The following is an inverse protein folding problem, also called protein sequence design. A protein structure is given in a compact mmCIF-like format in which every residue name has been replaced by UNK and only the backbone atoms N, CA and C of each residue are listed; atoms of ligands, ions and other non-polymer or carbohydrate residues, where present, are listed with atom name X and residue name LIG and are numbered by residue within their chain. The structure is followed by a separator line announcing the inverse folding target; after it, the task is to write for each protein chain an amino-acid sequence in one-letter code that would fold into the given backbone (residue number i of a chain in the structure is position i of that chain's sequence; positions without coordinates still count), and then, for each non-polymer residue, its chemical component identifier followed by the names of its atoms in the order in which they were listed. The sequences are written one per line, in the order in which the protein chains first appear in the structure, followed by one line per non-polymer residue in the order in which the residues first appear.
data_IF_827230932648
#
_entry.id   IF_827230932648
#
_cell.length_a   1.000
_cell.length_b   1.000
_cell.length_c   1.000
_cell.angle_alpha   90.00
_cell.angle_beta   90.00
_cell.angle_gamma   90.00
#
_symmetry.space_group_name_H-M   'P 1'
#
loop_
_entity.id
_entity.type
_entity.pdbx_description
1 polymer ?
#
# COMPACT_ATOMS: atom_id res chain seq x y z
N UNK A 1 -21.36 7.87 15.99
CA UNK A 1 -21.02 6.34 14.78
C UNK A 1 -22.13 5.26 15.04
N UNK A 2 -22.90 4.80 14.03
CA UNK A 2 -23.05 3.42 14.67
C UNK A 2 -22.99 2.68 15.03
N UNK A 3 -23.02 1.70 16.04
CA UNK A 3 -22.39 1.17 16.95
C UNK A 3 -22.83 -0.73 17.03
N UNK A 4 -24.20 -0.61 16.65
CA UNK A 4 -24.94 -1.89 16.54
C UNK A 4 -24.50 -2.69 15.55
N UNK A 5 -22.94 -2.82 15.92
CA UNK A 5 -22.36 -3.92 15.06
C UNK A 5 -21.83 -5.43 16.02
N UNK A 6 -22.29 -4.76 17.18
CA UNK A 6 -21.77 -5.28 18.58
C UNK A 6 -22.88 -6.23 19.11
N UNK A 7 -23.94 -5.25 18.71
CA UNK A 7 -25.25 -6.06 19.26
C UNK A 7 -26.14 -7.35 18.70
N UNK A 8 -26.08 -7.84 18.68
CA UNK A 8 -26.99 -9.55 18.75
C UNK A 8 -27.92 -9.59 18.94
N UNK A 9 -28.66 -8.85 19.52
CA UNK A 9 -30.47 -8.47 19.47
C UNK A 9 -30.90 -7.50 18.56
N UNK A 10 -31.79 -8.37 17.36
CA UNK A 10 -32.04 -7.26 16.44
C UNK A 10 -32.85 -6.32 16.87
N UNK A 11 -33.68 -6.63 17.93
CA UNK A 11 -34.65 -5.79 18.85
C UNK A 11 -33.89 -4.23 19.38
N UNK A 12 -32.65 -4.73 19.92
CA UNK A 12 -32.18 -3.17 20.23
C UNK A 12 -31.57 -2.24 19.55
N UNK A 13 -31.19 -3.12 17.94
CA UNK A 13 -30.36 -2.31 16.80
C UNK A 13 -31.25 -0.90 16.65
N UNK A 14 -30.89 -0.08 17.50
CA UNK A 14 -31.26 1.28 17.21
C UNK A 14 -30.66 2.37 16.94
N UNK A 15 -29.49 2.16 17.02
CA UNK A 15 -28.44 3.75 16.72
C UNK A 15 -27.44 3.49 14.91
N UNK A 16 -28.11 1.95 14.44
CA UNK A 16 -27.58 2.14 13.02
C UNK A 16 -25.89 1.49 13.08
N UNK A 17 -26.15 1.01 11.66
CA UNK A 17 -24.47 0.46 11.56
C UNK A 17 -23.66 1.51 10.61
N UNK A 18 -22.25 1.56 11.07
CA UNK A 18 -21.89 2.67 10.15
C UNK A 18 -20.35 1.85 10.30
N UNK A 19 -19.82 2.06 9.18
CA UNK A 19 -18.53 1.18 8.20
C UNK A 19 -17.56 1.96 7.74
N UNK A 20 -16.26 2.22 8.05
CA UNK A 20 -14.79 3.23 7.64
C UNK A 20 -14.43 2.58 7.33
N UNK A 21 -13.71 3.17 6.10
CA UNK A 21 -12.63 2.29 5.51
C UNK A 21 -11.47 3.70 5.41
N UNK A 22 -10.42 3.05 5.20
CA UNK A 22 -8.95 4.11 5.37
C UNK A 22 -8.93 4.62 6.55
N UNK A 23 -8.04 5.73 6.44
CA UNK A 23 -7.81 6.61 8.07
C UNK A 23 -8.77 8.22 7.68
N UNK A 24 -9.27 9.02 8.79
CA UNK A 24 -9.79 10.16 8.34
C UNK A 24 -8.55 10.86 8.09
N UNK A 25 -7.19 10.54 8.13
CA UNK A 25 -6.16 11.35 7.62
C UNK A 25 -5.58 10.71 6.60
N UNK A 26 -6.16 10.51 5.85
CA UNK A 26 -5.63 9.98 4.69
C UNK A 26 -6.55 10.54 3.46
N UNK A 27 -5.70 10.99 2.35
CA UNK A 27 -6.26 11.62 1.42
C UNK A 27 -7.44 11.02 0.73
N UNK A 28 -8.21 10.22 0.91
CA UNK A 28 -9.23 8.88 0.71
C UNK A 28 -10.07 8.35 1.93
N UNK A 29 -11.18 8.68 2.02
CA UNK A 29 -11.69 7.54 3.41
C UNK A 29 -13.29 8.17 3.50
N UNK A 30 -13.88 6.38 3.02
CA UNK A 30 -15.60 6.42 3.26
C UNK A 30 -16.14 5.83 4.46
N UNK A 31 -17.21 6.39 4.48
CA UNK A 31 -18.06 6.09 5.37
C UNK A 31 -19.48 5.50 4.75
N UNK A 32 -19.99 3.91 5.24
CA UNK A 32 -21.16 4.07 4.66
C UNK A 32 -21.58 3.70 5.79
N UNK A 33 -22.96 3.97 5.95
CA UNK A 33 -23.82 4.38 7.56
C UNK A 33 -25.68 4.26 6.76
N UNK A 34 -26.03 3.55 8.06
CA UNK A 34 -27.70 3.75 7.96
C UNK A 34 -28.03 4.97 8.31
N UNK A 35 -28.44 6.35 7.58
CA UNK A 35 -28.48 7.65 7.30
C UNK A 35 -29.86 7.67 7.92
N UNK A 36 -30.61 7.03 7.83
CA UNK A 36 -32.51 7.06 8.71
C UNK A 36 -31.87 6.95 9.78
N UNK A 37 -31.70 6.24 10.15
CA UNK A 37 -31.31 5.40 11.63
C UNK A 37 -30.81 6.55 12.22
N UNK A 38 -28.98 7.08 11.40
CA UNK A 38 -28.70 8.10 12.32
C UNK A 38 -29.37 9.60 12.50
N UNK A 39 -30.62 9.72 11.72
CA UNK A 39 -31.64 11.06 12.02
C UNK A 39 -32.71 10.67 12.56
N UNK A 40 -32.96 9.40 13.04
CA UNK A 40 -33.78 8.84 14.67
C UNK A 40 -34.68 8.19 13.93
N UNK A 41 -35.24 8.26 12.30
CA UNK A 41 -35.95 6.64 11.48
C UNK A 41 -35.05 5.64 12.31
N UNK A 42 -35.70 4.36 13.14
CA UNK A 42 -35.02 3.36 13.62
C UNK A 42 -35.80 2.71 12.24
N UNK A 43 -36.35 2.63 11.63
CA UNK A 43 -37.34 1.71 10.56
C UNK A 43 -36.62 1.84 9.36
N UNK A 44 -35.73 3.34 9.12
CA UNK A 44 -35.26 3.14 7.84
C UNK A 44 -34.08 2.66 6.79
N UNK A 45 -34.62 2.22 5.78
CA UNK A 45 -33.44 1.24 4.91
C UNK A 45 -32.11 2.38 4.09
N UNK A 46 -32.82 3.87 4.40
CA UNK A 46 -31.60 4.16 3.75
C UNK A 46 -30.51 4.47 4.30
N UNK A 47 -29.57 3.65 3.98
CA UNK A 47 -27.91 3.79 3.67
C UNK A 47 -27.13 4.52 2.63
N UNK A 48 -26.03 5.39 3.44
CA UNK A 48 -25.56 6.48 2.73
C UNK A 48 -24.20 6.15 2.81
N UNK A 49 -23.59 6.19 1.16
CA UNK A 49 -21.86 5.80 0.95
C UNK A 49 -21.68 7.46 0.54
N UNK A 50 -20.41 7.98 1.21
CA UNK A 50 -19.47 9.49 1.49
C UNK A 50 -18.34 8.77 1.25
N UNK A 51 -17.68 9.49 0.44
CA UNK A 51 -16.24 9.81 0.06
C UNK A 51 -15.65 10.94 0.13
N UNK A 52 -14.43 11.07 0.74
CA UNK A 52 -13.82 12.00 1.55
C UNK A 52 -12.63 12.20 0.77
N UNK A 53 -12.69 13.46 0.14
CA UNK A 53 -11.58 13.81 -0.34
C UNK A 53 -10.73 14.48 0.17
N UNK A 54 -9.24 14.43 0.53
CA UNK A 54 -8.70 15.76 0.98
C UNK A 54 -7.19 15.56 0.15
N UNK A 55 -7.19 17.00 0.24
CA UNK A 55 -5.42 16.82 -0.27
C UNK A 55 -4.20 17.16 0.09
N UNK A 56 -3.87 15.83 0.47
CA UNK A 56 -2.64 15.11 1.06
C UNK A 56 -1.76 14.18 0.13
N UNK A 57 -2.70 13.37 -0.30
CA UNK A 57 -0.93 12.56 -1.57
C UNK A 57 -1.76 12.84 -2.69
N UNK A 58 -2.69 13.32 -2.66
CA UNK A 58 -3.62 13.63 -4.24
C UNK A 58 -3.89 14.99 -4.37
N UNK A 59 -3.77 15.66 -5.77
CA UNK A 59 -4.12 16.63 -6.38
C UNK A 59 -5.52 16.22 -6.69
N UNK A 60 -6.42 17.52 -5.78
CA UNK A 60 -7.97 16.76 -5.96
C UNK A 60 -8.17 18.31 -7.32
N UNK A 61 -8.80 17.58 -8.73
CA UNK A 61 -9.42 17.82 -9.80
C UNK A 61 -10.33 18.91 -9.53
N UNK A 62 -10.11 20.59 -10.02
CA UNK A 62 -11.53 21.07 -9.50
C UNK A 62 -12.51 20.45 -10.75
N UNK A 63 -12.59 19.60 -11.76
CA UNK A 63 -13.75 18.55 -12.43
C UNK A 63 -14.30 17.82 -11.34
N UNK A 64 -13.90 17.78 -10.03
CA UNK A 64 -14.80 16.79 -9.08
C UNK A 64 -16.20 17.26 -8.98
N UNK A 65 -16.02 19.44 -8.68
CA UNK A 65 -17.01 19.73 -7.97
C UNK A 65 -18.33 19.57 -9.74
N UNK A 66 -17.73 19.74 -10.71
CA UNK A 66 -18.46 19.64 -11.75
C UNK A 66 -19.59 18.43 -12.47
N UNK A 67 -18.82 17.31 -11.80
CA UNK A 67 -18.91 15.59 -12.46
C UNK A 67 -18.38 14.83 -11.18
N UNK A 68 -19.03 15.26 -9.98
CA UNK A 68 -18.46 14.71 -8.55
C UNK A 68 -19.73 13.05 -8.83
N UNK A 69 -20.22 12.20 -9.52
CA UNK A 69 -20.32 11.37 -9.79
C UNK A 69 -19.38 10.86 -10.56
N UNK A 70 -18.84 10.56 -11.54
CA UNK A 70 -17.75 9.90 -12.11
C UNK A 70 -16.69 9.83 -11.21
N UNK A 71 -15.91 11.09 -10.45
CA UNK A 71 -15.43 10.71 -9.32
C UNK A 71 -15.80 9.85 -8.18
N UNK A 72 -16.88 9.82 -7.99
CA UNK A 72 -17.18 8.91 -7.13
C UNK A 72 -16.86 7.58 -7.29
N UNK A 73 -17.93 7.19 -8.97
CA UNK A 73 -17.16 5.94 -9.53
C UNK A 73 -15.94 5.65 -9.09
N UNK A 74 -15.11 6.17 -9.79
CA UNK A 74 -13.93 6.23 -9.76
C UNK A 74 -12.78 5.94 -8.21
N UNK A 75 -13.10 6.31 -7.33
CA UNK A 75 -12.94 6.30 -5.86
C UNK A 75 -12.41 4.58 -5.75
N UNK A 76 -13.63 3.59 -5.87
CA UNK A 76 -12.92 2.47 -4.92
C UNK A 76 -13.70 1.27 -6.48
N UNK A 77 -13.39 0.08 -6.78
CA UNK A 77 -13.85 -0.67 -8.14
C UNK A 77 -15.15 -0.76 -7.96
N UNK A 78 -16.35 -1.04 -6.87
CA UNK A 78 -17.09 -1.27 -6.29
C UNK A 78 -18.28 -0.28 -6.40
N UNK A 79 -17.28 1.36 -6.97
CA UNK A 79 -18.09 1.97 -6.78
C UNK A 79 -18.37 2.21 -8.41
N UNK A 80 -17.75 2.07 -9.40
CA UNK A 80 -18.04 1.81 -10.87
C UNK A 80 -19.69 1.62 -11.10
N UNK A 81 -19.71 0.20 -10.57
CA UNK A 81 -21.18 0.40 -10.61
C UNK A 81 -22.43 1.35 -10.30
N UNK A 82 -22.10 2.16 -10.03
CA UNK A 82 -23.17 3.40 -9.30
C UNK A 82 -22.84 5.26 -10.26
N UNK A 83 -22.10 4.69 -11.35
CA UNK A 83 -21.79 5.74 -12.73
C UNK A 83 -21.76 5.29 -13.61
N UNK A 84 -22.19 5.70 -14.78
CA UNK A 84 -21.67 5.66 -16.12
C UNK A 84 -20.04 5.74 -16.83
N UNK A 85 -19.42 6.47 -15.95
CA UNK A 85 -18.16 6.81 -16.19
C UNK A 85 -17.68 7.03 -15.28
N UNK A 86 -16.56 6.25 -14.83
CA UNK A 86 -15.70 6.41 -13.43
C UNK A 86 -14.04 7.03 -13.38
N UNK A 87 -13.78 8.37 -13.18
CA UNK A 87 -12.75 9.07 -12.78
C UNK A 87 -11.49 8.83 -12.05
N UNK A 88 -10.11 8.48 -11.88
CA UNK A 88 -9.99 7.87 -10.60
C UNK A 88 -9.02 9.22 -10.61
N UNK A 89 -8.88 9.74 -9.57
CA UNK A 89 -7.86 10.72 -8.65
C UNK A 89 -6.22 10.21 -8.36
N UNK A 90 -5.63 10.31 -9.04
CA UNK A 90 -3.82 9.57 -9.63
C UNK A 90 -3.33 10.48 -8.16
N UNK A 91 -2.28 9.66 -7.08
CA UNK A 91 -1.99 10.02 -5.82
C UNK A 91 -0.22 10.44 -7.01
N UNK A 92 -0.26 11.63 -6.40
CA UNK A 92 1.38 12.26 -6.48
C UNK A 92 2.04 11.64 -5.77
N UNK A 93 2.99 11.01 -6.55
CA UNK A 93 4.53 10.64 -5.89
C UNK A 93 5.23 11.71 -5.06
N UNK A 94 5.24 12.01 -4.15
CA UNK A 94 6.59 13.43 -3.38
C UNK A 94 8.11 12.41 -3.64
N UNK A 95 8.59 13.32 -4.60
CA UNK A 95 10.03 13.37 -4.37
C UNK A 95 10.71 13.94 -3.12
N UNK A 96 10.42 13.20 -1.88
CA UNK A 96 11.11 13.26 -0.53
C UNK A 96 12.45 13.34 -0.82
N UNK A 97 12.45 14.97 -1.25
CA UNK A 97 14.12 15.23 -0.73
C UNK A 97 14.26 15.64 0.40
N UNK A 98 15.01 15.04 1.27
CA UNK A 98 15.45 15.04 2.74
C UNK A 98 16.18 15.92 2.38
N UNK A 99 15.94 17.56 3.10
CA UNK A 99 16.48 18.66 3.38
C UNK A 99 17.37 18.20 4.70
N UNK A 100 18.76 18.77 4.46
CA UNK A 100 19.87 18.89 6.19
C UNK A 100 18.47 19.19 7.20
N UNK A 101 18.10 19.99 7.16
CA UNK A 101 17.32 20.47 8.03
C UNK A 101 16.02 19.59 8.71
N UNK A 102 15.16 18.60 7.62
CA UNK A 102 14.75 18.04 8.17
C UNK A 102 15.08 16.80 8.96
N UNK A 103 16.09 16.36 8.25
CA UNK A 103 17.08 15.25 8.89
C UNK A 103 17.17 15.74 10.47
N UNK A 104 17.91 16.80 10.79
CA UNK A 104 18.10 17.11 12.03
C UNK A 104 16.92 17.53 12.63
N UNK A 105 15.87 17.60 12.58
CA UNK A 105 14.80 18.04 13.04
C UNK A 105 14.04 16.37 13.58
N UNK A 106 14.00 15.22 12.94
CA UNK A 106 13.76 14.25 13.10
C UNK A 106 14.77 13.45 14.16
N UNK A 107 16.50 13.52 13.94
CA UNK A 107 17.46 13.29 14.75
C UNK A 107 16.93 13.99 16.45
N UNK A 108 16.25 15.05 16.25
CA UNK A 108 16.28 15.51 17.63
C UNK A 108 15.08 15.18 18.07
N UNK A 109 13.89 14.96 17.22
CA UNK A 109 12.61 14.20 17.89
C UNK A 109 12.66 12.87 18.35
N UNK A 110 13.66 12.01 17.54
CA UNK A 110 14.01 10.13 17.90
C UNK A 110 15.03 10.29 19.07
N UNK A 111 16.00 11.07 19.03
CA UNK A 111 17.12 10.91 19.84
C UNK A 111 17.51 11.97 21.16
N UNK A 112 16.48 12.94 20.88
CA UNK A 112 16.33 13.78 21.89
C UNK A 112 16.18 13.79 23.44
N UNK A 113 14.97 13.01 23.63
CA UNK A 113 15.04 11.70 24.94
C UNK A 113 15.92 11.28 25.52
N UNK A 114 16.64 10.42 24.53
CA UNK A 114 17.74 9.57 24.72
C UNK A 114 18.82 10.12 25.12
N UNK A 115 19.51 11.39 24.50
CA UNK A 115 20.47 12.42 25.04
C UNK A 115 20.34 12.73 26.96
N UNK A 116 18.86 12.99 26.97
CA UNK A 116 18.85 13.51 27.96
C UNK A 116 19.17 12.21 29.08
N UNK A 117 18.60 11.11 28.60
CA UNK A 117 18.79 9.95 29.57
C UNK A 117 20.47 10.00 29.48
N UNK A 118 20.88 9.79 28.71
CA UNK A 118 22.25 9.57 28.44
C UNK A 118 23.29 10.22 29.87
N UNK A 119 22.64 11.71 29.77
CA UNK A 119 23.19 12.69 30.42
C UNK A 119 22.91 12.77 32.11
N UNK A 120 21.58 11.88 32.26
CA UNK A 120 21.43 11.73 33.67
C UNK A 120 21.97 10.81 34.26
N UNK A 121 21.99 9.43 33.29
CA UNK A 121 22.58 8.39 33.66
C UNK A 121 24.02 8.70 33.93
N UNK A 122 25.43 9.54 33.31
CA UNK A 122 26.20 9.54 33.06
C UNK A 122 26.72 11.08 33.47
N UNK A 123 26.47 11.72 34.19
CA UNK A 123 26.79 12.94 35.20
C UNK A 123 27.61 13.91 34.59
N UNK A 124 28.76 13.14 34.97
CA UNK A 124 30.19 13.67 34.95
C UNK A 124 30.77 13.43 33.48
N UNK A 125 30.29 12.56 32.35
CA UNK A 125 30.43 12.62 31.32
C UNK A 125 30.39 14.03 30.38
N UNK A 126 31.34 14.62 29.51
CA UNK A 126 31.09 15.79 28.35
C UNK A 126 30.05 14.92 27.44
N UNK A 127 29.69 15.63 26.57
CA UNK A 127 29.13 15.37 25.52
C UNK A 127 29.42 14.46 24.21
N UNK A 128 30.76 14.49 23.96
CA UNK A 128 31.47 14.02 23.38
C UNK A 128 31.86 12.77 23.63
N UNK A 129 32.16 12.54 25.01
CA UNK A 129 32.59 10.85 25.21
C UNK A 129 31.11 10.44 25.31
N UNK A 130 29.60 11.06 25.49
CA UNK A 130 28.71 9.87 25.23
C UNK A 130 28.29 9.86 24.32
N UNK A 131 28.75 10.90 22.88
CA UNK A 131 28.82 10.46 21.82
C UNK A 131 29.47 9.40 21.49
N UNK A 132 30.72 9.05 21.88
CA UNK A 132 31.49 8.23 21.55
C UNK A 132 30.86 6.42 21.98
N UNK A 133 30.26 6.51 22.91
CA UNK A 133 29.77 5.29 23.50
C UNK A 133 28.31 5.27 23.21
N UNK A 134 27.99 5.88 22.22
CA UNK A 134 26.73 5.35 21.46
C UNK A 134 27.33 5.40 19.66
N UNK A 135 28.65 5.49 19.23
CA UNK A 135 29.10 5.22 18.03
C UNK A 135 28.90 3.98 17.48
N UNK A 136 27.88 3.80 16.33
CA UNK A 136 28.39 2.53 16.10
C UNK A 136 29.34 2.04 15.20
N UNK A 137 30.18 0.54 15.40
CA UNK A 137 30.82 0.17 14.53
C UNK A 137 31.21 0.12 13.71
N UNK A 138 29.85 0.71 12.73
CA UNK A 138 29.71 1.27 11.43
C UNK A 138 30.21 2.22 10.57
N UNK A 139 30.54 2.80 9.36
CA UNK A 139 30.70 4.07 9.14
C UNK A 139 29.00 4.28 8.18
N UNK A 140 28.22 3.88 8.43
CA UNK A 140 27.01 3.01 7.48
C UNK A 140 26.16 4.61 7.51
N UNK A 141 25.49 5.22 6.78
CA UNK A 141 24.68 6.69 6.38
C UNK A 141 23.23 6.04 6.56
N UNK A 142 22.23 6.90 7.04
CA UNK A 142 20.72 6.14 6.83
C UNK A 142 20.79 6.39 5.58
N UNK A 143 19.92 5.13 4.67
CA UNK A 143 19.99 4.58 3.45
C UNK A 143 19.46 6.03 2.73
N UNK A 144 18.23 7.01 2.91
CA UNK A 144 17.91 8.12 2.21
C UNK A 144 19.43 9.00 2.23
N UNK A 145 20.49 9.28 2.78
CA UNK A 145 21.45 10.00 2.45
C UNK A 145 22.14 9.75 2.19
N UNK A 146 22.46 8.25 1.80
CA UNK A 146 23.57 7.35 1.56
C UNK A 146 23.70 7.43 -0.14
N UNK A 147 24.71 8.40 -0.95
CA UNK A 147 24.89 8.95 -2.46
C UNK A 147 24.91 8.20 -2.98
N UNK A 148 24.07 6.88 -2.66
CA UNK A 148 23.66 5.75 -3.47
C UNK A 148 21.86 6.06 -3.87
N UNK A 149 21.37 6.78 -2.71
CA UNK A 149 20.38 6.91 -2.95
C UNK A 149 19.62 8.68 -4.30
N UNK A 150 20.95 9.18 -4.60
CA UNK A 150 21.04 10.29 -5.73
C UNK A 150 21.74 10.02 -7.08
N UNK A 151 22.68 9.06 -6.56
CA UNK A 151 23.53 8.84 -8.07
C UNK A 151 23.55 7.55 -7.86
N UNK A 152 23.21 6.60 -9.05
CA UNK A 152 23.65 5.43 -9.65
C UNK A 152 24.72 5.03 -9.80
N UNK A 153 25.55 5.97 -9.95
CA UNK A 153 27.07 5.99 -9.78
C UNK A 153 27.79 5.44 -9.18
N UNK A 154 27.16 5.69 -7.49
CA UNK A 154 27.73 4.94 -6.42
C UNK A 154 27.25 4.14 -5.82
N UNK A 155 26.16 3.45 -6.42
CA UNK A 155 25.39 2.63 -6.58
C UNK A 155 26.29 0.95 -6.37
N UNK A 156 26.46 0.45 -5.27
CA UNK A 156 27.26 -0.81 -5.09
C UNK A 156 26.74 -1.90 -5.40
N UNK A 157 25.72 -2.16 -5.92
CA UNK A 157 24.52 -3.06 -6.38
C UNK A 157 25.08 -3.56 -7.78
N UNK A 158 25.72 -5.18 -7.67
CA UNK A 158 25.59 -5.39 -9.33
C UNK A 158 24.47 -5.52 -9.89
N UNK A 159 24.72 -4.51 -11.21
CA UNK A 159 23.49 -4.26 -12.25
C UNK A 159 23.45 -5.85 -12.71
N UNK A 160 22.20 -6.05 -12.85
CA UNK A 160 21.27 -7.29 -13.39
C UNK A 160 21.56 -7.60 -14.43
N UNK A 161 22.15 -6.98 -15.63
CA UNK A 161 22.65 -7.21 -16.84
C UNK A 161 24.37 -7.76 -16.60
N UNK A 162 24.89 -7.47 -15.67
CA UNK A 162 25.92 -7.58 -15.47
C UNK A 162 26.06 -9.37 -14.39
N UNK A 163 25.03 -9.54 -13.56
CA UNK A 163 24.78 -10.62 -12.73
C UNK A 163 25.08 -11.64 -13.97
N UNK A 164 25.78 -13.11 -13.71
CA UNK A 164 25.74 -14.28 -14.92
C UNK A 164 24.75 -14.69 -14.30
N UNK A 165 24.12 -14.99 -15.90
CA UNK A 165 22.67 -15.67 -16.05
C UNK A 165 22.52 -16.63 -14.63
N UNK A 166 21.21 -16.40 -14.34
CA UNK A 166 21.16 -17.61 -13.37
C UNK A 166 21.50 -19.10 -13.81
N UNK A 167 21.76 -19.72 -13.15
CA UNK A 167 22.12 -21.21 -13.90
C UNK A 167 21.16 -21.44 -12.72
N UNK A 168 20.11 -22.45 -13.14
CA UNK A 168 19.51 -23.42 -12.14
C UNK A 168 19.94 -24.41 -11.69
N UNK A 169 19.32 -24.25 -10.01
CA UNK A 169 20.09 -25.31 -9.43
C UNK A 169 19.57 -27.10 -10.75
N UNK A 170 20.73 -27.92 -10.92
CA UNK A 170 20.46 -28.96 -11.33
C UNK A 170 19.51 -29.86 -10.19
N UNK A 171 18.30 -29.88 -9.99
CA UNK A 171 17.69 -30.71 -8.94
C UNK A 171 17.66 -32.27 -9.80
N UNK A 172 18.03 -33.17 -9.08
CA UNK A 172 18.02 -34.33 -9.06
C UNK A 172 16.71 -34.95 -9.80
N UNK A 173 15.69 -34.44 -9.93
CA UNK A 173 14.39 -35.01 -10.85
C UNK A 173 14.29 -34.03 -11.93
N UNK A 174 15.33 -33.46 -12.50
CA UNK A 174 15.35 -32.22 -13.52
C UNK A 174 14.37 -31.56 -13.78
N UNK A 175 12.83 -31.08 -12.68
CA UNK A 175 12.23 -30.24 -12.72
C UNK A 175 12.26 -29.24 -13.64
N UNK A 176 13.35 -28.31 -13.20
CA UNK A 176 13.25 -26.86 -14.38
C UNK A 176 13.94 -27.30 -15.16
N UNK A 177 14.37 -28.12 -15.92
CA UNK A 177 14.20 -28.52 -17.83
C UNK A 177 13.12 -28.88 -18.09
N UNK A 178 12.23 -29.76 -17.23
CA UNK A 178 10.89 -30.00 -17.61
C UNK A 178 9.98 -28.76 -17.77
N UNK A 179 9.80 -27.94 -16.99
CA UNK A 179 9.08 -26.83 -17.14
C UNK A 179 9.51 -25.54 -18.27
N UNK A 180 11.15 -25.38 -18.43
CA UNK A 180 11.15 -24.44 -19.45
C UNK A 180 10.69 -25.34 -20.85
N UNK A 181 10.27 -26.88 -20.97
CA UNK A 181 10.33 -27.34 -22.18
C UNK A 181 8.79 -27.02 -22.37
N UNK A 182 8.40 -27.24 -21.63
CA UNK A 182 6.81 -27.44 -20.78
C UNK A 182 5.97 -26.03 -21.45
N UNK A 183 7.27 -24.71 -21.07
CA UNK A 183 6.92 -23.11 -21.62
C UNK A 183 6.62 -23.37 -23.17
N UNK A 184 8.25 -23.34 -23.42
CA UNK A 184 8.23 -23.63 -25.11
C UNK A 184 7.24 -24.51 -25.97
N UNK A 185 6.84 -25.55 -25.15
CA UNK A 185 5.69 -26.51 -26.35
C UNK A 185 4.46 -25.56 -26.26
N UNK A 186 4.30 -24.82 -25.10
CA UNK A 186 3.06 -23.83 -24.50
C UNK A 186 3.08 -22.80 -25.24
N UNK A 187 4.53 -22.22 -26.03
CA UNK A 187 4.47 -21.15 -27.01
C UNK A 187 4.38 -21.48 -28.28
N UNK A 188 4.98 -22.30 -28.40
CA UNK A 188 4.30 -22.92 -30.03
C UNK A 188 3.04 -23.14 -29.95
N UNK A 189 2.85 -23.89 -28.89
CA UNK A 189 0.41 -23.97 -29.07
C UNK A 189 0.31 -22.33 -29.10
N UNK A 190 0.76 -21.22 -28.46
CA UNK A 190 0.05 -20.21 -29.07
C UNK A 190 -0.02 -19.48 -30.29
N UNK A 191 0.89 -19.92 -30.79
CA UNK A 191 1.48 -19.61 -32.32
C UNK A 191 0.61 -20.30 -33.21
N UNK A 192 0.42 -21.55 -32.65
CA UNK A 192 -0.69 -22.32 -33.81
C UNK A 192 -2.26 -22.30 -33.62
N UNK A 193 -2.90 -22.02 -32.17
CA UNK A 193 -4.21 -21.69 -32.08
C UNK A 193 -4.38 -20.41 -31.65
N UNK A 194 -4.98 -19.67 -32.53
CA UNK A 194 -5.22 -17.96 -31.95
C UNK A 194 -5.29 -17.64 -30.74
N UNK A 195 -4.66 -17.10 -30.02
CA UNK A 195 -3.85 -16.21 -28.93
C UNK A 195 -5.52 -16.48 -27.41
N UNK A 196 -6.73 -16.46 -27.95
CA UNK A 196 -7.54 -16.85 -27.51
C UNK A 196 -8.20 -17.73 -27.11
N UNK A 197 -7.78 -18.78 -27.94
CA UNK A 197 -8.25 -20.33 -27.51
C UNK A 197 -6.81 -21.08 -26.55
N UNK A 198 -5.92 -20.45 -26.64
CA UNK A 198 -4.88 -20.05 -25.72
C UNK A 198 -5.10 -19.97 -24.18
N UNK A 199 -5.45 -19.07 -24.45
CA UNK A 199 -6.27 -18.34 -22.93
C UNK A 199 -6.98 -18.79 -22.19
N UNK A 200 -8.12 -19.39 -23.00
CA UNK A 200 -9.49 -20.16 -22.55
C UNK A 200 -8.65 -21.24 -21.87
N UNK A 201 -7.68 -21.93 -22.77
CA UNK A 201 -7.53 -23.44 -21.98
C UNK A 201 -6.81 -23.42 -20.76
N UNK A 202 -5.82 -22.35 -21.03
CA UNK A 202 -5.07 -21.68 -19.02
C UNK A 202 -6.38 -21.51 -18.18
N UNK A 203 -6.78 -20.65 -18.60
CA UNK A 203 -7.85 -20.32 -17.51
C UNK A 203 -8.78 -21.03 -17.15
N UNK A 204 -9.24 -22.21 -18.03
CA UNK A 204 -10.22 -23.37 -17.82
C UNK A 204 -9.39 -24.72 -16.95
N UNK A 205 -8.49 -25.16 -17.39
CA UNK A 205 -7.94 -26.04 -16.58
C UNK A 205 -7.01 -25.31 -15.16
N UNK A 206 -6.87 -23.73 -14.73
CA UNK A 206 -6.78 -23.48 -13.17
C UNK A 206 -8.04 -23.27 -12.87
N UNK A 207 -8.77 -22.74 -13.45
CA UNK A 207 -10.02 -22.84 -12.34
C UNK A 207 -10.79 -23.70 -11.95
N UNK A 208 -10.42 -25.01 -12.16
CA UNK A 208 -11.46 -26.32 -11.68
C UNK A 208 -10.70 -27.01 -10.73
N UNK A 209 -9.08 -26.51 -10.12
CA UNK A 209 -9.13 -26.63 -8.75
C UNK A 209 -9.24 -26.20 -7.95
N UNK A 210 -10.23 -26.71 -7.05
CA UNK A 210 -10.43 -26.93 -6.15
C UNK A 210 -9.62 -25.63 -4.80
N UNK A 211 -9.99 -24.47 -4.72
CA UNK A 211 -9.28 -23.54 -3.82
C UNK A 211 -9.41 -24.52 -2.35
N UNK A 212 -8.19 -25.34 -2.05
CA UNK A 212 -8.18 -26.14 -0.72
C UNK A 212 -7.41 -24.95 -0.12
N UNK A 213 -7.79 -24.13 0.90
CA UNK A 213 -6.89 -23.65 2.23
C UNK A 213 -7.75 -24.72 3.07
N UNK A 214 -6.85 -25.07 3.54
CA UNK A 214 -6.33 -26.29 4.79
C UNK A 214 -4.88 -26.26 4.87
#
# INVERSE_FOLDING_TARGET
MGSDWEEDDEAKMTKGKTYGIGSRESSKYVRVYEKGKQLGDKTSTWTRFEIEFKAKDIVIPFEVLQNPGEYFGGAYPICERFAQKATRIHAVKEDKVISADRYLEWVKKQFGRAANGLKFIFPELDKAKLFELIEPSHHKLPKSLAPEAYDCAFLKAQAIHEQPAFKPYKDPYYMYEYYENLEKQLEQQKHVNNEESYNNFIYDKFARLPISWA
#
